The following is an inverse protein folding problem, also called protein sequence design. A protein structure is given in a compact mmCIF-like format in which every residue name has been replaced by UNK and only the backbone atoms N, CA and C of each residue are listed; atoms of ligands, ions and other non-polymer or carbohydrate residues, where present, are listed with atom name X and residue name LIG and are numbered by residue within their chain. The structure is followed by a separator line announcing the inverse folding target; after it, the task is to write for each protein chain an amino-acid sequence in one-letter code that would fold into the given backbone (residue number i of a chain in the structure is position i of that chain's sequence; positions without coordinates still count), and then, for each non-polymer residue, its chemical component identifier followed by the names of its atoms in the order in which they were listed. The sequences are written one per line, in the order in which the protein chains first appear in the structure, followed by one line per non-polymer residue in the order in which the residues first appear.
data_IF_558198651040
#
_entry.id   IF_558198651040
#
_cell.length_a   1.000
_cell.length_b   1.000
_cell.length_c   1.000
_cell.angle_alpha   90.00
_cell.angle_beta   90.00
_cell.angle_gamma   90.00
#
_symmetry.space_group_name_H-M   'P 1'
#
loop_
_entity.id
_entity.type
_entity.pdbx_description
1 polymer ?
#
# COMPACT_ATOMS: atom_id res chain seq x y z
N UNK A 1 7.15 14.18 -10.80
CA UNK A 1 6.30 15.87 -11.44
C UNK A 1 5.41 15.38 -11.46
N UNK A 2 4.42 15.15 -10.43
CA UNK A 2 3.00 14.85 -10.95
C UNK A 2 2.03 16.21 -11.39
N UNK A 3 2.93 17.34 -11.27
CA UNK A 3 2.04 18.64 -11.84
C UNK A 3 1.45 19.08 -12.74
N UNK A 4 2.93 18.56 -13.81
CA UNK A 4 2.85 18.52 -15.52
C UNK A 4 1.39 17.55 -15.57
N UNK A 5 1.62 16.34 -15.47
CA UNK A 5 0.54 15.62 -15.94
C UNK A 5 -1.17 16.10 -15.52
N UNK A 6 -1.06 16.53 -14.62
CA UNK A 6 -2.08 16.80 -14.03
C UNK A 6 -2.59 18.27 -14.55
N UNK A 7 -1.74 19.51 -14.87
CA UNK A 7 -1.52 20.57 -15.73
C UNK A 7 -2.05 20.20 -17.10
N UNK A 8 -1.80 19.55 -17.81
CA UNK A 8 -2.34 18.66 -18.61
C UNK A 8 -3.60 18.03 -18.73
N UNK A 9 -4.19 17.36 -18.06
CA UNK A 9 -5.41 17.05 -17.94
C UNK A 9 -6.19 18.33 -17.79
N UNK A 10 -6.00 19.08 -16.53
CA UNK A 10 -6.70 20.43 -16.16
C UNK A 10 -6.99 21.25 -17.63
N UNK A 11 -6.05 21.50 -18.20
CA UNK A 11 -5.92 22.31 -19.68
C UNK A 11 -7.25 21.40 -20.31
N UNK A 12 -6.91 20.15 -20.94
CA UNK A 12 -7.92 19.62 -21.45
C UNK A 12 -9.76 19.59 -20.81
N UNK A 13 -9.75 19.72 -19.68
CA UNK A 13 -10.82 19.56 -18.83
C UNK A 13 -11.08 21.18 -19.38
N UNK A 14 -10.91 22.29 -18.95
CA UNK A 14 -10.59 23.61 -19.76
C UNK A 14 -11.11 23.73 -21.09
N UNK A 15 -10.38 22.90 -21.80
CA UNK A 15 -11.25 23.06 -23.39
C UNK A 15 -12.64 22.57 -23.31
N UNK A 16 -12.73 21.27 -22.88
CA UNK A 16 -13.92 20.45 -23.29
C UNK A 16 -15.13 20.77 -22.65
N UNK A 17 -14.95 21.51 -21.22
CA UNK A 17 -16.16 21.66 -20.08
C UNK A 17 -15.99 22.97 -20.18
N UNK A 18 -15.37 24.16 -20.34
CA UNK A 18 -15.72 25.47 -20.33
C UNK A 18 -14.98 26.29 -21.70
N UNK A 19 -15.02 25.67 -23.01
CA UNK A 19 -14.27 26.43 -24.15
C UNK A 19 -13.17 26.91 -23.93
N UNK A 20 -12.17 26.97 -23.07
CA UNK A 20 -10.89 27.45 -22.95
C UNK A 20 -10.47 27.41 -24.86
N UNK A 21 -9.98 28.89 -25.17
CA UNK A 21 -9.63 28.76 -26.52
C UNK A 21 -7.81 29.33 -25.61
N UNK A 22 -6.81 28.01 -26.52
CA UNK A 22 -5.41 28.11 -26.09
C UNK A 22 -5.02 29.31 -27.52
N UNK A 23 -4.69 30.21 -26.99
CA UNK A 23 -3.80 31.25 -28.05
C UNK A 23 -3.16 30.69 -28.69
N UNK A 24 -2.46 30.85 -30.01
CA UNK A 24 -1.33 30.13 -30.55
C UNK A 24 0.15 30.62 -30.41
N UNK A 25 0.69 29.65 -30.27
CA UNK A 25 1.95 29.76 -29.38
C UNK A 25 2.48 30.58 -30.90
N UNK A 26 2.72 31.62 -30.55
CA UNK A 26 4.04 32.73 -31.12
C UNK A 26 4.72 32.54 -31.80
N UNK A 27 5.51 32.19 -32.28
CA UNK A 27 6.82 31.35 -33.06
C UNK A 27 7.88 32.03 -32.58
N UNK A 28 7.89 33.01 -31.82
CA UNK A 28 9.08 34.08 -31.35
C UNK A 28 8.87 34.06 -29.96
N UNK A 29 8.26 33.11 -29.06
CA UNK A 29 8.73 33.14 -27.24
C UNK A 29 9.13 31.69 -27.36
N UNK A 30 10.34 31.91 -27.36
CA UNK A 30 10.71 31.24 -26.31
C UNK A 30 10.65 29.41 -26.34
N UNK A 31 11.46 29.07 -27.25
CA UNK A 31 11.61 27.70 -27.46
C UNK A 31 12.22 26.92 -25.97
N UNK A 32 13.04 27.52 -25.30
CA UNK A 32 13.43 27.41 -23.78
C UNK A 32 12.55 27.60 -22.59
N UNK A 33 10.94 27.99 -22.73
CA UNK A 33 10.22 27.66 -21.26
C UNK A 33 9.79 26.44 -21.32
N UNK A 34 10.30 26.16 -20.10
CA UNK A 34 9.71 24.92 -19.50
C UNK A 34 8.38 24.67 -19.67
N UNK A 35 7.66 23.02 -20.32
CA UNK A 35 6.14 22.96 -20.37
C UNK A 35 5.00 23.53 -19.30
N UNK A 36 5.70 23.34 -18.25
CA UNK A 36 5.29 23.36 -16.69
C UNK A 36 5.06 25.02 -16.64
N UNK A 37 5.88 25.65 -17.58
CA UNK A 37 6.01 27.50 -16.82
C UNK A 37 4.53 27.63 -17.74
N UNK A 38 4.37 27.14 -19.06
CA UNK A 38 3.86 27.74 -20.20
C UNK A 38 2.36 27.02 -19.93
N UNK A 39 1.79 25.97 -19.49
CA UNK A 39 0.70 25.61 -18.44
C UNK A 39 0.30 26.51 -17.67
N UNK A 40 0.82 26.81 -16.62
CA UNK A 40 0.74 27.71 -15.72
C UNK A 40 0.46 28.97 -16.16
N UNK A 41 0.87 29.96 -16.98
CA UNK A 41 0.67 30.74 -17.29
C UNK A 41 -0.58 30.40 -18.04
N UNK A 42 -0.65 30.09 -19.38
CA UNK A 42 -2.37 29.41 -19.70
C UNK A 42 -3.94 29.53 -19.18
N UNK A 43 -2.96 28.68 -17.92
CA UNK A 43 -4.60 29.05 -16.75
C UNK A 43 -4.24 29.66 -15.66
N UNK A 44 -3.22 30.41 -15.88
CA UNK A 44 -3.26 31.86 -15.38
C UNK A 44 -2.97 31.87 -13.64
N UNK A 45 -1.90 30.30 -13.58
CA UNK A 45 -1.60 29.94 -12.02
C UNK A 45 -0.24 31.05 -11.16
N UNK A 46 -0.42 31.53 -10.24
CA UNK A 46 0.81 31.58 -9.79
C UNK A 46 2.05 30.91 -9.69
N UNK A 47 3.58 31.69 -10.09
CA UNK A 47 4.83 30.87 -10.31
C UNK A 47 4.50 30.00 -9.19
N UNK A 48 5.43 28.43 -9.72
CA UNK A 48 5.83 27.47 -8.59
C UNK A 48 6.29 27.62 -7.35
N UNK A 49 7.45 28.68 -7.88
CA UNK A 49 8.19 29.15 -6.37
C UNK A 49 7.34 29.86 -5.58
N UNK A 50 5.86 30.48 -5.48
CA UNK A 50 5.52 31.26 -5.02
C UNK A 50 4.22 30.36 -4.17
N UNK A 51 3.65 29.46 -5.01
CA UNK A 51 2.99 28.49 -4.45
C UNK A 51 3.76 27.50 -3.51
N UNK A 52 4.89 27.77 -3.20
CA UNK A 52 5.64 26.62 -2.12
C UNK A 52 6.26 27.25 -0.97
N UNK A 53 6.25 28.83 -1.27
CA UNK A 53 6.46 29.99 -0.16
C UNK A 53 5.77 29.67 1.24
N UNK A 54 6.21 29.04 2.47
CA UNK A 54 5.41 28.64 3.69
C UNK A 54 4.94 29.70 4.16
N UNK A 55 3.29 29.36 4.52
CA UNK A 55 2.46 29.90 5.22
C UNK A 55 3.09 29.16 6.71
N UNK A 56 2.40 29.70 7.64
CA UNK A 56 3.26 29.41 9.25
C UNK A 56 2.17 27.96 9.20
N UNK A 57 1.24 27.81 8.88
CA UNK A 57 0.59 26.09 8.66
C UNK A 57 1.81 25.04 7.79
N UNK A 58 2.55 25.33 7.21
CA UNK A 58 3.00 24.88 6.34
C UNK A 58 4.59 23.67 6.88
N UNK A 59 4.97 25.19 7.78
CA UNK A 59 6.25 24.16 8.41
C UNK A 59 6.12 23.17 9.48
N UNK A 60 5.13 22.85 10.17
CA UNK A 60 4.55 21.99 11.00
C UNK A 60 4.01 20.80 10.16
N UNK A 61 3.63 21.23 9.03
CA UNK A 61 3.21 19.76 7.93
C UNK A 61 4.77 19.63 6.80
N UNK A 62 5.56 19.89 6.58
CA UNK A 62 6.74 19.78 6.09
C UNK A 62 7.48 18.86 7.20
N UNK A 63 7.67 19.15 8.65
CA UNK A 63 8.40 18.77 9.21
C UNK A 63 7.87 17.14 9.18
N UNK A 64 6.60 17.07 9.87
CA UNK A 64 5.93 15.87 9.87
C UNK A 64 5.72 15.27 8.34
N UNK A 65 5.78 15.59 7.36
CA UNK A 65 6.40 14.71 6.47
C UNK A 65 7.71 14.43 6.07
N UNK A 66 8.53 14.93 5.93
CA UNK A 66 9.96 14.89 6.33
C UNK A 66 10.65 13.63 7.55
N UNK A 67 10.03 13.84 8.48
CA UNK A 67 9.85 12.80 9.82
C UNK A 67 9.36 11.39 9.01
N UNK A 68 8.19 11.68 8.79
CA UNK A 68 7.50 10.31 8.53
C UNK A 68 8.21 9.38 7.20
N UNK A 69 8.48 10.64 5.98
CA UNK A 69 9.85 9.95 4.61
C UNK A 69 11.10 9.05 5.50
N UNK A 70 11.40 10.15 6.29
CA UNK A 70 12.88 9.12 7.38
C UNK A 70 12.50 7.99 7.52
N UNK A 71 11.35 7.77 8.28
CA UNK A 71 10.84 6.46 9.09
C UNK A 71 10.37 5.34 8.14
N UNK A 72 9.46 5.85 7.31
CA UNK A 72 9.27 4.91 5.89
C UNK A 72 10.33 4.37 5.15
N UNK A 73 11.20 5.14 4.78
CA UNK A 73 12.75 4.92 3.80
C UNK A 73 13.46 3.75 4.83
N UNK A 74 13.47 4.32 5.77
CA UNK A 74 14.61 3.10 6.50
C UNK A 74 13.64 1.69 6.56
N UNK A 75 12.57 1.99 6.99
CA UNK A 75 11.62 0.35 7.56
C UNK A 75 11.86 -0.07 5.53
N UNK A 76 11.40 0.47 4.90
CA UNK A 76 11.27 -0.07 3.31
C UNK A 76 12.70 -0.71 3.58
N UNK A 77 13.97 -0.33 3.43
CA UNK A 77 15.28 -0.85 2.97
C UNK A 77 15.85 -1.95 3.98
N UNK A 78 15.36 -1.96 5.49
CA UNK A 78 15.64 -2.88 5.80
C UNK A 78 14.71 -4.46 5.57
N UNK A 79 13.46 -3.63 5.32
CA UNK A 79 12.48 -5.34 4.37
C UNK A 79 13.14 -6.06 3.24
N UNK A 80 13.92 -4.86 2.63
CA UNK A 80 14.46 -4.81 1.26
C UNK A 80 15.52 -6.05 1.48
N UNK A 81 16.33 -5.85 2.30
CA UNK A 81 17.94 -5.83 2.54
C UNK A 81 18.04 -6.90 3.68
N UNK A 82 16.67 -7.04 4.48
CA UNK A 82 16.99 -8.10 5.80
C UNK A 82 17.64 -7.47 6.65
N UNK A 83 18.18 -6.24 6.68
CA UNK A 83 18.92 -5.69 8.24
C UNK A 83 18.44 -4.89 8.86
N UNK A 84 18.57 -5.52 10.05
CA UNK A 84 18.04 -4.89 11.61
C UNK A 84 18.65 -3.72 12.39
N UNK A 85 19.62 -2.96 11.23
CA UNK A 85 20.71 -1.93 11.97
C UNK A 85 20.20 -1.10 11.48
N UNK A 86 20.17 0.53 12.30
CA UNK A 86 19.94 1.80 11.97
C UNK A 86 20.57 2.21 10.32
N UNK A 87 19.16 2.46 9.17
CA UNK A 87 20.33 2.59 8.20
C UNK A 87 20.63 4.23 8.22
N UNK A 88 22.20 4.75 7.89
CA UNK A 88 23.10 5.64 7.75
C UNK A 88 21.89 6.83 7.30
N UNK A 89 21.91 7.86 7.66
CA UNK A 89 21.37 9.06 7.00
C UNK A 89 21.27 9.18 5.72
N UNK A 90 22.59 8.95 5.40
CA UNK A 90 23.00 8.77 3.58
C UNK A 90 22.62 8.10 2.69
N UNK A 91 21.75 6.75 3.02
CA UNK A 91 20.80 6.47 2.42
C UNK A 91 19.09 7.02 2.67
N UNK A 92 18.98 7.60 3.18
CA UNK A 92 17.22 7.99 4.12
C UNK A 92 17.03 9.20 3.33
N UNK A 93 18.12 10.07 2.43
CA UNK A 93 17.51 11.28 1.91
C UNK A 93 17.26 11.38 0.45
N UNK A 94 17.08 10.26 -0.03
CA UNK A 94 16.47 10.07 -1.45
C UNK A 94 15.42 10.01 -1.44
N UNK A 95 14.71 11.00 -2.15
CA UNK A 95 13.17 10.77 -1.85
C UNK A 95 12.95 10.25 -3.08
N UNK A 96 12.37 8.86 -3.59
CA UNK A 96 12.39 8.41 -4.46
C UNK A 96 10.46 8.80 -4.61
N UNK A 97 10.47 9.72 -5.62
CA UNK A 97 9.41 9.85 -6.04
C UNK A 97 8.50 8.65 -6.80
N UNK A 98 7.25 8.09 -6.15
CA UNK A 98 6.73 6.99 -6.59
C UNK A 98 6.33 7.45 -8.34
N UNK A 99 6.62 6.53 -8.77
CA UNK A 99 6.95 6.74 -10.76
C UNK A 99 5.19 6.98 -10.59
N UNK A 100 5.00 7.40 -11.69
CA UNK A 100 3.13 7.62 -12.12
C UNK A 100 2.36 6.28 -12.28
N UNK A 101 3.15 4.88 -12.28
CA UNK A 101 2.61 3.98 -12.32
C UNK A 101 1.66 3.33 -10.96
N UNK A 102 0.82 2.72 -11.44
CA UNK A 102 -0.33 2.51 -10.80
C UNK A 102 0.09 1.86 -9.35
N UNK A 103 -0.63 2.13 -8.19
CA UNK A 103 -0.23 1.82 -6.77
C UNK A 103 0.02 0.29 -7.02
N UNK A 104 0.69 -0.46 -6.48
CA UNK A 104 0.98 -2.38 -6.49
C UNK A 104 0.66 -2.81 -4.78
N UNK A 105 0.01 -3.88 -5.04
CA UNK A 105 0.65 -4.61 -3.82
C UNK A 105 2.25 -5.57 -4.20
N UNK A 106 2.04 -6.01 -2.79
CA UNK A 106 3.81 -6.87 -2.71
C UNK A 106 3.50 -7.91 -3.81
N UNK A 107 4.95 -8.33 -4.64
CA UNK A 107 4.91 -8.78 -5.59
C UNK A 107 5.14 -10.51 -4.71
N UNK A 108 4.10 -11.23 -5.64
CA UNK A 108 4.36 -12.37 -3.86
C UNK A 108 4.65 -13.80 -5.30
N UNK A 109 5.32 -14.54 -4.59
CA UNK A 109 5.81 -15.91 -5.82
C UNK A 109 4.42 -16.74 -6.58
N UNK A 110 5.07 -17.47 -7.61
CA UNK A 110 4.08 -18.14 -8.40
C UNK A 110 3.51 -19.60 -7.32
N UNK A 111 4.07 -19.59 -7.06
CA UNK A 111 4.22 -20.88 -5.66
C UNK A 111 3.71 -20.50 -4.29
N UNK A 112 3.14 -20.93 -3.90
CA UNK A 112 2.69 -20.69 -2.19
C UNK A 112 3.89 -21.52 -1.58
N UNK A 113 4.23 -22.70 -2.20
CA UNK A 113 5.81 -23.52 -0.80
C UNK A 113 6.13 -22.39 -1.19
N UNK A 114 6.86 -21.87 -2.22
CA UNK A 114 7.92 -21.19 -2.20
C UNK A 114 7.78 -19.67 -0.62
N UNK A 115 6.65 -19.17 -0.85
CA UNK A 115 6.25 -18.46 -0.05
C UNK A 115 6.26 -18.76 1.48
N UNK A 116 6.00 -20.06 1.56
CA UNK A 116 6.26 -20.46 2.98
C UNK A 116 7.34 -20.99 3.34
N UNK A 117 8.42 -21.62 2.92
CA UNK A 117 9.58 -21.50 2.84
C UNK A 117 10.50 -20.58 3.01
N UNK A 118 9.85 -19.23 2.73
CA UNK A 118 10.53 -18.06 3.05
C UNK A 118 9.75 -17.46 4.20
N UNK A 119 8.81 -17.84 4.82
CA UNK A 119 7.83 -17.51 5.90
C UNK A 119 8.49 -17.97 7.08
N UNK A 120 9.01 -19.34 7.28
CA UNK A 120 10.12 -19.94 7.76
C UNK A 120 11.61 -19.19 8.21
N UNK A 121 11.82 -18.58 7.20
CA UNK A 121 13.49 -17.82 7.49
C UNK A 121 13.38 -16.85 8.05
N UNK A 122 11.82 -16.50 7.85
CA UNK A 122 12.14 -14.52 8.61
C UNK A 122 11.22 -14.55 9.64
N UNK A 123 12.22 -13.76 10.56
CA UNK A 123 11.81 -13.97 12.04
C UNK A 123 11.11 -12.01 12.45
N UNK A 124 10.00 -12.46 13.22
CA UNK A 124 8.89 -11.20 13.36
C UNK A 124 10.05 -10.48 13.99
N UNK A 125 9.77 -9.04 13.69
CA UNK A 125 10.70 -7.90 14.33
C UNK A 125 10.23 -7.60 15.66
N UNK A 126 9.39 -8.08 16.42
CA UNK A 126 8.85 -7.26 17.48
C UNK A 126 8.60 -8.56 18.38
N UNK A 127 8.95 -9.77 18.55
CA UNK A 127 8.80 -11.06 19.38
C UNK A 127 10.67 -11.61 18.55
N UNK A 128 10.91 -11.17 18.14
CA UNK A 128 12.55 -11.78 18.02
C UNK A 128 12.52 -12.88 17.03
N UNK A 129 11.09 -14.24 16.91
CA UNK A 129 11.11 -15.60 17.09
C UNK A 129 10.25 -14.99 15.53
N UNK A 130 10.49 -16.34 15.02
CA UNK A 130 10.08 -17.13 13.72
C UNK A 130 8.04 -17.38 13.82
N UNK A 131 7.44 -16.59 13.58
CA UNK A 131 6.56 -16.79 13.55
C UNK A 131 5.64 -17.89 13.62
N UNK A 132 4.49 -18.71 14.33
CA UNK A 132 3.93 -19.67 14.53
C UNK A 132 3.20 -19.52 13.06
N UNK A 133 2.36 -18.80 13.14
CA UNK A 133 1.16 -18.49 12.44
C UNK A 133 1.67 -17.00 11.43
N UNK A 134 2.69 -17.24 10.23
CA UNK A 134 3.29 -16.28 9.60
C UNK A 134 2.38 -15.67 8.95
N UNK A 135 1.86 -13.78 8.75
CA UNK A 135 1.09 -13.80 7.67
C UNK A 135 2.09 -12.52 7.07
N UNK A 136 2.36 -12.06 5.73
CA UNK A 136 2.73 -11.07 5.27
C UNK A 136 1.79 -9.66 4.68
N UNK A 137 2.24 -8.76 5.28
CA UNK A 137 1.42 -7.68 4.92
C UNK A 137 1.73 -7.29 3.13
N UNK A 138 0.49 -7.13 2.73
CA UNK A 138 0.42 -7.12 1.19
C UNK A 138 0.96 -5.66 0.33
N UNK A 139 0.80 -4.40 1.76
CA UNK A 139 1.81 -3.36 1.39
C UNK A 139 3.01 -3.26 1.44
N UNK A 140 3.29 -3.91 2.03
CA UNK A 140 4.86 -4.03 2.52
C UNK A 140 5.70 -4.77 2.46
N UNK A 141 5.18 -5.88 2.75
CA UNK A 141 6.27 -7.23 2.57
C UNK A 141 6.48 -7.64 3.79
N UNK A 142 6.16 -7.30 4.94
CA UNK A 142 7.11 -7.38 6.07
C UNK A 142 6.44 -8.77 6.80
N UNK A 143 6.55 -9.86 7.12
CA UNK A 143 5.85 -10.53 8.07
C UNK A 143 5.80 -10.58 9.23
N UNK A 144 4.24 -10.87 9.75
CA UNK A 144 3.83 -10.69 11.36
C UNK A 144 3.56 -12.05 11.89
N UNK A 145 3.32 -11.85 12.98
CA UNK A 145 2.32 -12.59 13.64
C UNK A 145 0.88 -12.92 13.77
N UNK A 146 0.57 -13.78 12.74
CA UNK A 146 -1.28 -13.83 12.91
C UNK A 146 -1.64 -14.70 14.54
N UNK A 147 -2.90 -13.85 14.94
CA UNK A 147 -3.62 -14.58 15.59
C UNK A 147 -2.75 -15.56 16.99
N UNK A 148 -1.73 -14.69 17.03
CA UNK A 148 -1.03 -15.20 18.67
C UNK A 148 -0.78 -14.51 19.71
N UNK A 149 -0.50 -14.76 20.80
CA UNK A 149 -0.53 -13.61 21.68
C UNK A 149 0.86 -13.25 22.10
N UNK A 150 2.15 -13.63 21.38
CA UNK A 150 3.32 -13.69 21.68
C UNK A 150 3.62 -11.90 21.08
N UNK A 151 2.87 -11.16 20.55
CA UNK A 151 2.87 -9.93 20.01
C UNK A 151 1.74 -8.82 20.11
N UNK A 152 0.60 -9.70 21.37
CA UNK A 152 -0.26 -8.40 21.55
C UNK A 152 0.17 -7.45 22.21
N UNK A 153 -0.20 -6.66 22.10
CA UNK A 153 -0.77 -5.14 23.18
C UNK A 153 -1.95 -4.67 23.27
N UNK A 154 -3.05 -4.54 24.57
CA UNK A 154 -3.79 -3.80 24.57
C UNK A 154 -5.39 -4.46 23.90
N UNK A 155 -5.06 -6.54 24.37
CA UNK A 155 -5.86 -6.88 23.43
C UNK A 155 -5.56 -6.90 21.88
N UNK A 156 -4.89 -6.32 21.12
CA UNK A 156 -4.99 -5.96 19.57
C UNK A 156 -3.34 -7.04 19.49
N UNK A 157 -3.74 -7.47 18.12
CA UNK A 157 -2.73 -8.72 17.73
C UNK A 157 -1.61 -7.87 16.57
N UNK A 158 -0.51 -8.62 16.48
CA UNK A 158 0.30 -7.96 15.61
C UNK A 158 -0.47 -7.48 14.28
N UNK A 159 -0.87 -8.23 13.42
CA UNK A 159 -1.49 -7.48 12.49
C UNK A 159 -2.58 -6.20 12.66
N UNK A 160 -3.13 -6.33 13.51
CA UNK A 160 -3.79 -4.75 13.91
C UNK A 160 -2.82 -3.66 13.87
N UNK A 161 -1.85 -3.80 15.01
CA UNK A 161 -0.61 -2.76 15.69
C UNK A 161 -0.09 -2.60 14.37
N UNK A 162 0.17 -3.27 13.29
CA UNK A 162 0.72 -3.53 12.24
C UNK A 162 -0.26 -2.49 10.74
N UNK A 163 -1.11 -2.72 11.07
CA UNK A 163 -2.48 -1.87 10.41
C UNK A 163 -2.14 -0.39 10.85
N UNK A 164 -2.02 0.24 11.77
CA UNK A 164 -2.36 1.19 12.12
C UNK A 164 -0.52 2.08 11.55
N UNK A 165 0.16 0.98 12.05
CA UNK A 165 1.85 2.11 11.19
C UNK A 165 1.62 1.79 9.81
N UNK A 166 1.34 0.99 8.93
CA UNK A 166 1.72 0.49 7.74
C UNK A 166 0.38 0.85 6.62
N UNK A 167 -0.33 0.55 7.04
CA UNK A 167 -2.01 0.95 6.13
C UNK A 167 -3.03 1.86 6.90
N UNK A 168 -2.61 2.90 7.56
CA UNK A 168 -3.47 3.67 8.51
C UNK A 168 -4.54 2.67 9.29
N UNK A 169 -5.85 3.02 8.55
CA UNK A 169 -7.09 2.25 9.17
C UNK A 169 -7.51 0.91 8.51
N UNK A 170 -6.44 0.57 7.05
CA UNK A 170 -6.51 -0.54 6.48
C UNK A 170 -5.89 -1.42 6.03
N UNK A 171 -5.87 -2.88 6.75
CA UNK A 171 -4.53 -3.77 6.42
C UNK A 171 -4.83 -5.13 5.41
N UNK A 172 -3.96 -5.50 5.13
CA UNK A 172 -4.45 -6.39 4.00
C UNK A 172 -3.23 -7.62 3.85
N UNK A 173 -3.38 -8.36 4.79
CA UNK A 173 -2.32 -9.46 5.02
C UNK A 173 -2.66 -11.29 4.32
N UNK A 174 -1.71 -12.14 4.31
CA UNK A 174 -2.13 -13.31 3.58
C UNK A 174 -1.15 -13.88 4.57
N UNK A 175 -2.22 -15.12 5.14
CA UNK A 175 -1.90 -16.11 6.06
C UNK A 175 -1.37 -16.94 5.40
N UNK A 176 0.02 -17.28 5.47
CA UNK A 176 1.10 -18.29 4.97
C UNK A 176 0.14 -19.68 4.99
N UNK A 177 0.23 -20.15 6.47
CA UNK A 177 0.09 -21.87 6.61
C UNK A 177 -0.85 -21.59 6.42
N UNK A 178 -1.87 -20.79 6.17
CA UNK A 178 -3.77 -21.24 6.19
C UNK A 178 -4.35 -20.92 4.86
N UNK A 179 -3.51 -20.48 3.72
CA UNK A 179 -3.88 -19.84 2.28
C UNK A 179 -4.96 -18.91 2.56
N UNK A 180 -4.84 -18.04 3.06
CA UNK A 180 -6.40 -16.86 3.62
C UNK A 180 -5.70 -15.80 3.26
N UNK A 181 -6.77 -14.63 3.27
CA UNK A 181 -6.40 -13.25 3.20
C UNK A 181 -7.29 -12.25 4.24
N UNK A 182 -6.49 -11.59 5.22
CA UNK A 182 -6.87 -11.18 6.60
C UNK A 182 -6.89 -9.71 5.85
N UNK A 183 -8.33 -8.96 5.51
CA UNK A 183 -8.67 -7.55 5.35
C UNK A 183 -8.70 -7.16 6.85
N UNK A 184 -8.32 -5.97 7.25
CA UNK A 184 -8.31 -5.44 8.70
C UNK A 184 -9.00 -3.78 7.99
N UNK A 185 -9.88 -3.40 9.25
CA UNK A 185 -10.33 -2.00 8.93
C UNK A 185 -11.09 -1.50 10.25
N UNK A 186 -9.97 -0.72 11.27
CA UNK A 186 -10.28 -0.29 12.17
C UNK A 186 -10.83 -0.90 13.49
N UNK A 187 -9.57 -1.90 14.09
CA UNK A 187 -9.92 -3.27 14.56
C UNK A 187 -10.93 -4.29 14.27
N UNK A 188 -12.19 -3.98 13.13
CA UNK A 188 -12.74 -4.99 12.68
C UNK A 188 -11.41 -5.38 11.37
N UNK A 189 -12.56 -6.43 10.86
CA UNK A 189 -12.16 -6.97 9.78
C UNK A 189 -12.99 -8.31 8.90
N UNK A 190 -12.17 -9.36 8.04
CA UNK A 190 -12.71 -10.19 7.62
C UNK A 190 -11.54 -11.65 6.60
N UNK A 191 -11.86 -12.40 6.97
CA UNK A 191 -11.09 -13.48 5.80
C UNK A 191 -11.79 -14.06 4.31
N UNK A 192 -10.73 -13.52 3.41
CA UNK A 192 -11.26 -13.66 2.33
C UNK A 192 -10.55 -14.98 1.63
N UNK A 193 -10.93 -15.83 0.85
CA UNK A 193 -9.80 -16.64 -0.23
C UNK A 193 -8.57 -15.95 -0.55
N UNK A 194 -7.26 -16.89 -0.64
CA UNK A 194 -6.26 -16.30 -1.03
C UNK A 194 -6.28 -16.33 -2.31
N UNK A 195 -5.58 -15.44 -3.35
CA UNK A 195 -5.32 -15.24 -4.43
C UNK A 195 -4.81 -16.93 -4.76
N UNK A 196 -4.69 -17.69 -4.56
CA UNK A 196 -3.66 -18.93 -4.84
C UNK A 196 -4.98 -20.07 -4.85
N UNK A 197 -4.31 -21.17 -6.13
CA UNK A 197 -5.33 -21.75 -6.87
C UNK A 197 -4.74 -23.13 -7.23
N UNK A 198 -5.30 -24.44 -6.99
CA UNK A 198 -4.76 -25.33 -7.48
C UNK A 198 -4.75 -25.26 -9.23
N UNK A 199 -4.15 -27.00 -9.77
CA UNK A 199 -4.38 -26.70 -11.37
C UNK A 199 -5.95 -26.95 -11.77
N UNK A 200 -6.76 -27.41 -10.63
CA UNK A 200 -8.67 -27.23 -11.07
C UNK A 200 -9.07 -25.75 -10.85
N UNK A 201 -8.47 -24.87 -10.34
CA UNK A 201 -9.01 -23.42 -9.97
C UNK A 201 -9.80 -23.27 -8.75
N UNK A 202 -9.20 -24.42 -8.10
CA UNK A 202 -10.39 -24.65 -6.44
C UNK A 202 -9.24 -23.87 -5.71
N UNK A 203 -9.86 -23.38 -4.28
CA UNK A 203 -9.17 -22.63 -3.20
C UNK A 203 -8.67 -23.97 -1.96
N UNK A 204 -7.35 -23.96 -1.27
CA UNK A 204 -7.34 -25.08 -0.32
C UNK A 204 -6.84 -24.26 0.83
N UNK A 205 -8.07 -23.88 1.30
CA UNK A 205 -7.86 -23.37 2.82
C UNK A 205 -7.60 -24.32 3.97
N UNK A 206 -6.50 -23.76 4.76
CA UNK A 206 -5.70 -24.40 5.24
C UNK A 206 -4.65 -25.58 4.79
N UNK A 207 -4.74 -25.61 3.38
CA UNK A 207 -3.89 -26.82 2.87
C UNK A 207 -4.32 -28.36 3.18
N UNK A 208 -5.84 -28.56 3.73
CA UNK A 208 -5.83 -29.47 3.89
C UNK A 208 -5.96 -30.94 2.33
N UNK A 209 -6.10 -30.36 1.74
CA UNK A 209 -5.63 -31.19 0.49
C UNK A 209 -4.51 -31.70 0.03
N UNK A 210 -3.38 -30.68 0.36
CA UNK A 210 -2.32 -31.06 0.18
C UNK A 210 -1.37 -30.65 -1.25
N UNK A 211 -2.48 -30.03 -2.05
CA UNK A 211 -2.05 -29.75 -3.82
C UNK A 211 -0.99 -28.71 -3.79
N UNK A 212 -0.33 -28.55 -4.57
CA UNK A 212 0.36 -27.41 -5.07
C UNK A 212 -0.73 -26.19 -4.87
N UNK A 213 -0.28 -24.72 -4.13
CA UNK A 213 -1.27 -24.05 -5.14
C UNK A 213 -0.70 -22.99 -5.63
N UNK A 214 -0.38 -21.86 -6.68
CA UNK A 214 -0.52 -21.30 -7.37
C UNK A 214 -1.07 -19.95 -7.38
N UNK A 215 0.01 -18.24 -7.49
CA UNK A 215 -0.91 -17.15 -7.65
C UNK A 215 -1.50 -17.09 -9.10
N UNK A 216 -2.87 -16.83 -8.58
CA UNK A 216 -3.63 -16.22 -9.75
C UNK A 216 -3.75 -14.37 -10.04
N UNK A 217 -3.04 -14.43 -11.13
CA UNK A 217 -3.10 -13.03 -11.69
C UNK A 217 -4.14 -11.94 -11.34
N UNK A 218 -5.39 -13.10 -11.85
CA UNK A 218 -6.80 -11.88 -11.92
C UNK A 218 -7.17 -12.05 -10.56
N UNK A 219 -7.34 -12.94 -9.74
CA UNK A 219 -7.59 -12.44 -7.99
C UNK A 219 -6.84 -11.67 -7.51
N UNK A 220 -5.62 -11.74 -7.57
CA UNK A 220 -5.01 -10.93 -7.22
C UNK A 220 -4.82 -9.34 -7.62
N UNK A 221 -5.28 -9.27 -8.87
CA UNK A 221 -5.48 -7.74 -9.58
C UNK A 221 -7.03 -7.40 -8.58
N UNK A 222 -7.92 -8.27 -8.61
CA UNK A 222 -9.46 -8.14 -7.79
C UNK A 222 -9.44 -7.19 -6.56
N UNK A 223 -8.01 -8.23 -5.72
CA UNK A 223 -7.76 -7.94 -4.46
C UNK A 223 -7.19 -6.10 -4.05
N UNK A 224 -6.55 -6.32 -5.30
CA UNK A 224 -5.70 -4.77 -5.62
C UNK A 224 -6.77 -3.75 -5.85
N UNK A 225 -7.49 -4.04 -7.10
CA UNK A 225 -8.22 -3.01 -7.21
C UNK A 225 -9.45 -2.81 -6.11
N UNK A 226 -10.10 -3.71 -5.62
CA UNK A 226 -10.81 -3.37 -4.07
C UNK A 226 -10.01 -2.61 -3.27
N UNK A 227 -8.65 -2.42 -2.68
CA UNK A 227 -7.85 -1.37 -2.26
C UNK A 227 -8.07 -0.13 -3.05
N UNK A 228 -7.82 -0.46 -4.52
CA UNK A 228 -7.74 1.13 -4.87
C UNK A 228 -8.91 1.96 -4.99
N UNK A 229 -10.11 1.05 -5.08
CA UNK A 229 -11.49 1.56 -5.16
C UNK A 229 -11.85 1.79 -3.36
N UNK A 230 -11.29 1.91 -2.56
CA UNK A 230 -11.37 2.51 -0.86
C UNK A 230 -12.49 1.57 -0.89
N UNK A 231 -12.58 0.23 -1.32
CA UNK A 231 -13.61 -0.81 -0.73
C UNK A 231 -13.55 -1.29 0.37
N UNK A 232 -12.58 -1.69 1.11
CA UNK A 232 -12.35 -3.00 1.94
C UNK A 232 -12.77 -2.42 2.99
N UNK A 233 -13.34 -1.44 3.68
CA UNK A 233 -14.31 -0.92 5.04
C UNK A 233 -15.21 -1.37 4.69
N UNK A 234 -16.20 -1.06 3.26
CA UNK A 234 -17.42 -1.64 2.56
C UNK A 234 -17.38 -3.08 2.66
N UNK A 235 -16.45 -3.89 2.61
CA UNK A 235 -16.65 -5.28 2.21
C UNK A 235 -16.43 -6.00 3.35
N UNK A 236 -15.47 -5.34 4.38
CA UNK A 236 -15.36 -5.64 5.45
C UNK A 236 -17.12 -5.64 6.30
N UNK A 237 -17.58 -4.33 6.92
CA UNK A 237 -18.49 -4.09 7.09
C UNK A 237 -20.22 -5.20 6.40
N UNK A 238 -19.87 -5.20 5.64
CA UNK A 238 -21.06 -5.84 4.89
C UNK A 238 -21.22 -7.47 4.85
N UNK A 239 -19.79 -8.13 4.96
CA UNK A 239 -19.32 -9.89 6.09
C UNK A 239 -19.53 -9.67 7.01
N UNK A 240 -19.45 -9.06 7.66
CA UNK A 240 -19.68 -8.59 9.51
C UNK A 240 -21.35 -8.98 9.43
N UNK A 241 -21.83 -7.78 9.02
CA UNK A 241 -23.35 -7.81 8.67
C UNK A 241 -24.19 -9.15 8.58
N UNK A 242 -23.66 -9.34 7.04
CA UNK A 242 -24.26 -10.85 6.86
C UNK A 242 -23.72 -11.62 8.05
N UNK A 243 -23.11 -12.00 8.56
CA UNK A 243 -22.54 -13.36 9.63
C UNK A 243 -22.80 -12.42 10.97
N UNK A 244 -23.62 -12.51 11.35
CA UNK A 244 -24.57 -12.37 12.82
C UNK A 244 -23.36 -13.51 13.79
N UNK A 245 -22.53 -12.90 14.18
CA UNK A 245 -22.19 -13.50 15.04
C UNK A 245 -21.78 -13.11 16.76
N UNK A 246 -22.26 -13.52 17.66
CA UNK A 246 -22.48 -12.85 18.90
C UNK A 246 -21.14 -12.71 19.61
N UNK A 247 -19.92 -11.46 18.68
CA UNK A 247 -18.92 -11.14 19.11
C UNK A 247 -17.30 -12.49 19.75
N UNK A 248 -16.40 -11.88 19.11
CA UNK A 248 -15.28 -12.36 18.81
C UNK A 248 -14.93 -13.33 17.38
N UNK A 249 -14.26 -12.92 16.56
CA UNK A 249 -13.42 -12.77 15.53
C UNK A 249 -13.52 -14.40 15.74
N UNK A 250 -14.54 -15.45 14.69
CA UNK A 250 -13.79 -16.61 15.08
C UNK A 250 -12.70 -17.16 14.24
N UNK A 251 -11.32 -17.46 14.81
CA UNK A 251 -10.30 -17.92 14.63
C UNK A 251 -10.77 -18.89 13.49
N UNK A 252 -10.54 -19.01 12.51
CA UNK A 252 -10.04 -20.26 11.78
C UNK A 252 -9.80 -21.25 11.94
#
# INVERSE_FOLDING_TARGET
FFALPFLRRTIILMIVRFGLVIPPLDTNENTGADELERLMNILRLPKFADLLQPASMTESLLHYWCSQHLRESERRIQVQEGIQVPVPASRLYNISLDLPTPFHLVALPKRLDRLFDESMKRVCQKCGTVPSDPAICLFCGTFVCAQSFCCAEDEEGECNLHTLECGGEIGVFLSVKRCVLMLLHNGNGWFMNAPYLDLHGEVDQGLRHGRPQYLSAKRYAEVRKLWLQHNIPIYVARQIEANYDIGGWTTL
#
